data_IF_922619875240
#
_entry.id   IF_922619875240
#
_cell.length_a   1.000
_cell.length_b   1.000
_cell.length_c   1.000
_cell.angle_alpha   90.00
_cell.angle_beta   90.00
_cell.angle_gamma   90.00
#
_symmetry.space_group_name_H-M   'P 1'
#
loop_
_entity.id
_entity.type
_entity.pdbx_description
1 polymer ?
#
# COMPACT_ATOMS: atom_id res chain seq x y z
N UNK A 1 -9.29 -21.04 -18.84
CA UNK A 1 -9.86 -19.66 -18.24
C UNK A 1 -9.18 -19.15 -17.14
N UNK A 2 -8.52 -18.18 -17.25
CA UNK A 2 -7.91 -17.03 -16.34
C UNK A 2 -9.29 -16.74 -15.18
N UNK A 3 -9.26 -16.77 -13.91
CA UNK A 3 -10.32 -16.12 -13.51
C UNK A 3 -10.07 -14.95 -13.11
N UNK A 4 -10.81 -13.66 -13.51
CA UNK A 4 -10.89 -12.32 -13.64
C UNK A 4 -11.51 -11.87 -12.31
N UNK A 5 -10.64 -12.08 -11.57
CA UNK A 5 -11.23 -11.28 -9.74
C UNK A 5 -12.05 -10.39 -9.87
N UNK A 6 -12.92 -9.46 -9.83
CA UNK A 6 -13.67 -8.41 -10.18
C UNK A 6 -12.47 -7.24 -8.88
N UNK A 7 -12.03 -6.36 -8.37
CA UNK A 7 -11.85 -5.25 -8.39
C UNK A 7 -12.08 -5.28 -6.91
N UNK A 8 -13.26 -5.16 -6.19
CA UNK A 8 -13.80 -5.67 -4.87
C UNK A 8 -13.17 -7.06 -4.32
N UNK A 9 -13.14 -8.38 -4.71
CA UNK A 9 -12.64 -9.53 -4.40
C UNK A 9 -11.01 -9.45 -3.87
N UNK A 10 -10.37 -8.74 -5.18
CA UNK A 10 -8.89 -8.46 -4.98
C UNK A 10 -8.94 -7.28 -3.15
N UNK A 11 -9.40 -6.58 -3.38
CA UNK A 11 -9.19 -5.71 -1.90
C UNK A 11 -9.90 -6.40 -0.96
N UNK A 12 -10.81 -7.10 -0.67
CA UNK A 12 -11.10 -7.72 0.23
C UNK A 12 -10.10 -8.88 0.60
N UNK A 13 -9.70 -9.59 -0.41
CA UNK A 13 -8.50 -10.64 0.46
C UNK A 13 -7.35 -9.96 0.12
N UNK A 14 -6.93 -8.97 0.10
CA UNK A 14 -5.77 -8.53 0.63
C UNK A 14 -5.81 -7.70 1.81
N UNK A 15 -6.85 -6.91 2.15
CA UNK A 15 -7.57 -6.72 3.57
C UNK A 15 -7.12 -7.86 4.58
N UNK A 16 -7.89 -9.21 4.25
CA UNK A 16 -7.86 -10.20 4.82
C UNK A 16 -6.68 -10.71 5.15
N UNK A 17 -5.77 -11.60 4.05
CA UNK A 17 -4.57 -11.48 4.38
C UNK A 17 -3.20 -10.62 5.22
N UNK A 18 -3.40 -9.12 4.71
CA UNK A 18 -2.64 -8.38 5.26
C UNK A 18 -3.44 -8.21 6.97
N UNK A 19 -4.43 -8.63 7.29
CA UNK A 19 -5.22 -8.85 8.92
C UNK A 19 -4.63 -9.87 9.75
N UNK A 20 -4.70 -11.33 8.55
CA UNK A 20 -4.02 -12.04 9.23
C UNK A 20 -2.95 -12.53 9.33
N UNK A 21 -1.57 -12.19 8.14
CA UNK A 21 -0.56 -12.64 8.14
C UNK A 21 -0.15 -11.42 9.92
N UNK A 22 -0.96 -10.61 10.46
CA UNK A 22 -0.17 -9.55 10.70
C UNK A 22 -1.13 -9.17 12.35
N UNK A 23 -0.45 -9.61 13.43
CA UNK A 23 -1.00 -8.65 14.80
C UNK A 23 -0.21 -7.47 14.96
N UNK A 24 -0.42 -6.53 13.78
CA UNK A 24 -0.30 -4.92 13.48
C UNK A 24 -0.74 -4.10 14.27
N UNK A 25 0.26 -3.05 14.60
CA UNK A 25 -0.36 -1.81 15.08
C UNK A 25 -1.00 -0.97 14.48
N UNK A 26 -2.71 -1.11 15.22
CA UNK A 26 -3.56 0.10 14.42
C UNK A 26 -3.42 0.71 13.34
N UNK A 27 -2.27 1.27 13.82
CA UNK A 27 -1.29 2.77 12.95
C UNK A 27 -1.15 2.05 11.22
N UNK A 28 -0.27 0.48 11.62
CA UNK A 28 0.40 0.26 10.21
C UNK A 28 -0.85 -0.16 9.52
N UNK A 29 -1.71 -0.75 9.91
CA UNK A 29 -2.98 -1.58 9.29
C UNK A 29 -3.63 0.35 8.62
N UNK A 30 -4.07 1.14 9.46
CA UNK A 30 -4.46 2.39 8.59
C UNK A 30 -3.54 2.65 6.83
N UNK A 31 -2.38 2.80 7.01
CA UNK A 31 -1.12 3.02 5.63
C UNK A 31 -1.29 1.78 4.64
N UNK A 32 -1.75 0.63 5.57
CA UNK A 32 -1.52 -0.33 4.52
C UNK A 32 -3.24 -0.74 3.40
N UNK A 33 -3.70 -0.13 4.65
CA UNK A 33 -5.46 -0.07 3.92
C UNK A 33 -5.60 1.25 2.58
N UNK A 34 -5.00 2.18 2.97
CA UNK A 34 -5.29 3.24 1.96
C UNK A 34 -4.16 2.92 0.91
N UNK A 35 -3.17 2.24 1.35
CA UNK A 35 -2.57 1.58 -0.31
C UNK A 35 -2.96 1.01 -0.59
N UNK A 36 -4.12 -0.03 -0.16
CA UNK A 36 -4.59 -1.29 -0.38
C UNK A 36 -5.89 -0.36 -1.65
N UNK A 37 -6.39 0.31 -1.17
CA UNK A 37 -7.51 1.18 -1.96
C UNK A 37 -6.87 1.70 -2.84
N UNK A 38 -6.12 2.41 -2.78
CA UNK A 38 -5.75 3.15 -4.36
C UNK A 38 -5.26 2.03 -4.98
N UNK A 39 -4.48 1.18 -4.47
CA UNK A 39 -3.62 0.03 -5.82
C UNK A 39 -4.90 -1.00 -6.46
N UNK A 40 -6.07 -0.81 -5.50
CA UNK A 40 -7.47 -1.23 -6.70
C UNK A 40 -7.67 -0.61 -7.45
N UNK A 41 -8.19 1.15 -6.57
CA UNK A 41 -8.69 2.47 -7.72
C UNK A 41 -8.01 2.52 -9.25
N UNK A 42 -6.36 1.96 -9.07
CA UNK A 42 -5.34 2.18 -9.53
C UNK A 42 -4.74 0.80 -11.09
N UNK A 43 -5.76 -0.39 -10.86
CA UNK A 43 -5.57 -1.75 -11.33
C UNK A 43 -4.10 -2.08 -11.19
N UNK A 44 -4.02 -1.91 -9.84
CA UNK A 44 -2.40 -2.24 -9.43
C UNK A 44 -0.91 -2.15 -9.81
N UNK A 45 -1.72 -0.48 -10.43
CA UNK A 45 -0.42 0.54 -10.69
C UNK A 45 -0.60 1.61 -10.09
N UNK A 46 -0.62 1.90 -8.64
CA UNK A 46 -1.19 2.90 -7.62
C UNK A 46 1.09 3.00 -7.65
N UNK A 47 1.00 4.15 -7.67
CA UNK A 47 2.29 5.14 -7.01
C UNK A 47 1.58 5.78 -6.30
N UNK A 48 1.94 5.93 -4.82
CA UNK A 48 1.10 7.11 -3.95
C UNK A 48 1.89 7.79 -3.18
N UNK A 49 1.81 9.46 -3.06
CA UNK A 49 3.06 10.02 -2.44
C UNK A 49 2.42 10.14 -1.17
N UNK A 50 3.73 10.17 -0.15
CA UNK A 50 3.24 10.30 1.40
C UNK A 50 2.29 11.26 1.67
N UNK A 51 2.09 11.75 1.18
CA UNK A 51 1.54 13.31 1.53
C UNK A 51 0.05 13.13 1.33
N UNK A 52 -0.62 12.23 0.42
CA UNK A 52 -1.85 11.19 0.45
C UNK A 52 -1.86 10.40 1.29
N UNK A 53 -1.09 9.58 1.62
CA UNK A 53 -1.34 8.58 2.89
C UNK A 53 -1.12 9.33 3.91
N UNK A 54 -0.65 10.61 4.23
CA UNK A 54 -1.19 10.66 5.00
C UNK A 54 -2.22 11.41 5.62
N UNK A 55 -2.70 12.37 4.21
CA UNK A 55 -4.18 12.61 4.61
C UNK A 55 -5.06 11.97 4.83
N UNK A 56 -5.06 10.40 4.35
CA UNK A 56 -6.07 9.61 3.62
C UNK A 56 -5.72 8.53 5.09
N UNK A 57 -5.11 8.61 5.78
CA UNK A 57 -4.67 7.71 7.13
C UNK A 57 -4.73 8.27 8.34
N UNK A 58 -5.29 9.99 8.48
CA UNK A 58 -5.65 10.54 9.37
C UNK A 58 -4.31 10.74 10.27
N UNK A 59 -3.07 9.98 10.04
CA UNK A 59 -2.18 10.39 11.33
C UNK A 59 -1.03 11.10 10.93
N UNK A 60 -0.54 11.27 11.95
CA UNK A 60 0.62 12.63 12.10
C UNK A 60 1.37 12.50 11.28
N UNK A 61 2.05 13.36 10.23
CA UNK A 61 3.32 13.42 9.29
C UNK A 61 4.38 12.70 9.74
N UNK A 62 4.49 12.37 10.94
CA UNK A 62 5.93 12.34 11.02
C UNK A 62 5.56 10.61 11.71
N UNK A 63 4.72 10.17 12.04
CA UNK A 63 4.08 9.10 12.05
C UNK A 63 4.18 8.28 10.72
N UNK A 64 3.67 9.02 9.95
CA UNK A 64 3.40 8.32 8.64
C UNK A 64 4.75 7.72 8.08
N UNK A 65 5.49 8.73 8.00
CA UNK A 65 6.66 8.85 7.86
C UNK A 65 7.39 7.66 8.55
N UNK A 66 7.76 7.24 9.70
CA UNK A 66 8.35 5.91 10.58
C UNK A 66 7.49 4.80 9.88
N UNK A 67 6.99 5.13 9.94
CA UNK A 67 5.66 3.95 9.51
C UNK A 67 5.92 3.46 8.14
N UNK A 68 5.87 4.19 7.61
CA UNK A 68 6.27 3.72 5.65
C UNK A 68 7.83 3.05 5.49
N UNK A 69 8.94 3.46 6.45
CA UNK A 69 10.58 3.37 6.68
C UNK A 69 9.91 1.75 6.89
N UNK A 70 9.43 1.39 8.20
CA UNK A 70 9.34 0.38 8.62
C UNK A 70 8.31 -1.02 7.81
N UNK A 71 7.53 -0.04 7.08
CA UNK A 71 7.13 -1.19 6.34
C UNK A 71 7.71 -1.26 4.55
N UNK A 72 8.91 -0.93 4.45
CA UNK A 72 9.51 -0.81 3.66
C UNK A 72 10.61 -1.87 3.47
N UNK A 73 11.45 -1.83 4.97
CA UNK A 73 12.05 -2.69 5.88
C UNK A 73 11.38 -3.56 5.55
N UNK A 74 9.77 -4.39 6.20
CA UNK A 74 9.83 -5.44 6.24
C UNK A 74 9.17 -5.92 4.59
N UNK A 75 9.36 -5.31 3.54
CA UNK A 75 9.29 -5.90 1.92
C UNK A 75 7.76 -5.40 2.17
N UNK A 76 6.96 -4.65 2.80
CA UNK A 76 5.48 -4.79 2.19
C UNK A 76 4.89 -3.66 1.53
N UNK A 77 5.88 -2.88 1.37
CA UNK A 77 5.98 -1.57 0.65
C UNK A 77 7.59 -1.35 -0.12
N UNK A 78 7.20 -0.82 -1.32
CA UNK A 78 8.41 -0.26 -1.81
C UNK A 78 8.07 1.19 -2.69
N UNK A 79 9.05 1.76 -2.62
CA UNK A 79 9.52 3.45 -2.61
C UNK A 79 10.21 3.19 -4.07
N UNK A 80 9.44 4.11 -4.58
CA UNK A 80 9.99 4.69 -5.94
C UNK A 80 10.17 6.35 -6.37
N UNK A 81 11.44 6.62 -6.07
CA UNK A 81 11.75 7.85 -6.33
C UNK A 81 11.76 8.61 -7.80
N UNK A 82 10.52 9.73 -8.28
CA UNK A 82 10.74 9.95 -9.39
C UNK A 82 10.78 11.55 -9.14
N UNK A 83 10.83 12.09 -10.50
CA UNK A 83 11.12 13.78 -10.30
C UNK A 83 9.65 14.11 -10.66
N UNK A 84 9.26 15.26 -9.64
CA UNK A 84 7.49 15.95 -10.64
C UNK A 84 7.98 17.13 -11.71
N UNK A 85 6.61 17.40 -11.67
CA UNK A 85 6.76 18.40 -13.07
C UNK A 85 7.35 19.55 -12.77
N UNK A 86 8.14 19.61 -11.69
CA UNK A 86 8.80 20.97 -11.04
C UNK A 86 10.28 20.33 -10.74
N UNK A 87 10.75 19.63 -11.32
CA UNK A 87 11.58 18.57 -11.46
C UNK A 87 12.45 18.68 -9.62
N UNK A 88 11.06 18.31 -8.63
CA UNK A 88 11.74 17.97 -7.62
C UNK A 88 11.31 16.43 -7.28
N UNK A 89 12.54 15.93 -6.37
CA UNK A 89 12.31 14.48 -6.06
C UNK A 89 11.20 14.30 -5.11
N UNK A 90 10.61 13.30 -5.40
CA UNK A 90 9.18 13.06 -4.84
C UNK A 90 9.29 11.11 -4.68
N UNK A 91 8.96 10.85 -3.50
CA UNK A 91 8.85 9.51 -2.99
C UNK A 91 7.41 8.83 -3.53
N UNK A 92 7.19 7.74 -3.99
CA UNK A 92 5.76 7.65 -4.19
C UNK A 92 6.18 6.00 -3.61
N UNK A 93 4.84 5.92 -3.03
CA UNK A 93 4.92 4.49 -2.39
C UNK A 93 3.92 3.11 -3.02
N UNK A 94 4.24 2.39 -2.87
CA UNK A 94 3.36 1.22 -3.64
C UNK A 94 3.25 0.10 -2.69
N UNK A 95 2.22 -0.93 -2.44
CA UNK A 95 2.28 -2.34 -1.95
C UNK A 95 3.07 -2.95 -2.64
N UNK A 96 3.89 -3.87 -1.98
CA UNK A 96 5.13 -4.73 -2.39
C UNK A 96 4.18 -5.64 -3.88
N UNK A 97 4.95 -5.65 -4.44
CA UNK A 97 4.42 -6.85 -5.62
C UNK A 97 4.73 -8.11 -5.18
N UNK A 98 5.09 -8.47 -4.24
CA UNK A 98 5.60 -10.06 -3.17
C UNK A 98 3.75 -9.91 -2.54
N UNK A 99 3.78 -9.23 -1.73
CA UNK A 99 2.61 -8.70 -0.50
C UNK A 99 1.20 -8.98 -1.51
N UNK A 100 1.35 -8.18 -2.81
CA UNK A 100 -0.27 -8.46 -3.56
C UNK A 100 -0.46 -9.65 -4.22
N UNK A 101 0.83 -10.49 -4.69
CA UNK A 101 0.69 -11.78 -5.29
C UNK A 101 0.52 -12.97 -4.44
N UNK A 102 1.21 -12.81 -2.55
CA UNK A 102 0.21 -13.86 -1.97
C UNK A 102 -0.63 -13.54 -1.52
N UNK A 103 -1.33 -11.87 -1.80
CA UNK A 103 -2.85 -11.88 -1.16
C UNK A 103 -3.38 -12.24 -2.53
N UNK A 104 -3.36 -12.30 -3.43
CA UNK A 104 -4.19 -12.90 -4.82
C UNK A 104 -3.77 -14.29 -4.86
N UNK A 105 -2.72 -15.08 -4.40
CA UNK A 105 -2.33 -16.84 -4.63
C UNK A 105 -3.04 -17.48 -3.64
N UNK A 106 -3.59 -16.85 -2.50
CA UNK A 106 -3.77 -17.16 -1.14
C UNK A 106 -5.72 -17.44 -1.40
N UNK A 107 -6.06 -19.06 -1.44
CA UNK A 107 -7.41 -19.36 -1.67
C UNK A 107 -8.64 -18.62 -0.82
#
# INVERSE_FOLDING_TARGET
MTPSLSSSQTRLRLWDHISRELKLMPSLKLILLVLANYTDAHNHKANIPASLIIRDSGLRNEEVKRLLVSLEAAHWVESNRVLDDTGRSVILYNLSARLVQSALSSP
#
